data_IF_636583615986
#
_entry.id   IF_636583615986
#
_cell.length_a   1.000
_cell.length_b   1.000
_cell.length_c   1.000
_cell.angle_alpha   90.00
_cell.angle_beta   90.00
_cell.angle_gamma   90.00
#
_symmetry.space_group_name_H-M   'P 1'
#
loop_
_entity.id
_entity.type
_entity.pdbx_description
1 polymer ?
#
# COMPACT_ATOMS: atom_id res chain seq x y z
N UNK A 1 -36.68 -11.32 -15.42
CA UNK A 1 -35.67 -11.69 -16.54
C UNK A 1 -35.63 -10.50 -16.93
N UNK A 2 -34.06 -10.41 -16.12
CA UNK A 2 -33.28 -9.70 -17.14
C UNK A 2 -31.76 -9.38 -16.40
N UNK A 3 -30.61 -10.71 -16.40
CA UNK A 3 -29.81 -10.38 -15.58
C UNK A 3 -28.87 -9.85 -16.68
N UNK A 4 -27.93 -8.59 -15.95
CA UNK A 4 -27.25 -8.39 -16.59
C UNK A 4 -25.83 -8.48 -15.17
N UNK A 5 -25.41 -10.03 -15.47
CA UNK A 5 -24.01 -10.27 -14.50
C UNK A 5 -22.71 -9.90 -15.79
N UNK A 6 -21.91 -9.20 -15.71
CA UNK A 6 -20.72 -8.91 -16.76
C UNK A 6 -19.86 -8.40 -15.50
N UNK A 7 -19.31 -9.86 -15.04
CA UNK A 7 -17.46 -9.59 -14.09
C UNK A 7 -16.56 -8.84 -15.20
N UNK A 8 -15.59 -7.86 -14.55
CA UNK A 8 -15.24 -7.85 -13.45
C UNK A 8 -14.92 -6.46 -12.77
N UNK A 9 -15.40 -6.35 -11.72
CA UNK A 9 -15.76 -5.07 -11.74
C UNK A 9 -14.09 -4.39 -10.92
N UNK A 10 -13.75 -3.75 -11.48
CA UNK A 10 -12.54 -2.97 -11.39
C UNK A 10 -11.27 -3.39 -10.14
N UNK A 11 -10.34 -3.40 -10.92
CA UNK A 11 -8.89 -3.71 -10.79
C UNK A 11 -8.27 -3.46 -9.90
N UNK A 12 -7.34 -4.21 -9.64
CA UNK A 12 -6.24 -4.37 -8.53
C UNK A 12 -5.89 -3.24 -7.46
N UNK A 13 -5.88 -3.72 -6.61
CA UNK A 13 -5.13 -2.50 -5.20
C UNK A 13 -5.51 -0.80 -6.03
N UNK A 14 -6.91 -0.53 -5.78
CA UNK A 14 -7.02 0.77 -5.36
C UNK A 14 -7.03 1.34 -4.17
N UNK A 15 -6.30 1.72 -3.79
CA UNK A 15 -6.10 2.40 -2.53
C UNK A 15 -6.96 3.97 -2.92
N UNK A 16 -7.72 3.60 -1.95
CA UNK A 16 -8.34 5.14 -1.23
C UNK A 16 -9.49 5.84 -1.99
N UNK A 17 -10.90 6.10 -1.69
CA UNK A 17 -11.91 7.54 -1.02
C UNK A 17 -11.39 7.21 0.22
N UNK A 18 -10.53 7.84 0.95
CA UNK A 18 -9.94 7.94 2.18
C UNK A 18 -11.24 8.60 3.00
N UNK A 19 -11.71 7.53 3.92
CA UNK A 19 -12.19 8.29 5.09
C UNK A 19 -11.36 8.09 6.41
N UNK A 20 -11.18 9.19 7.18
CA UNK A 20 -10.10 9.27 8.60
C UNK A 20 -11.04 7.98 9.43
N UNK A 21 -12.62 7.93 9.93
CA UNK A 21 -13.40 6.90 10.71
C UNK A 21 -14.02 6.47 10.38
N UNK A 22 -14.36 5.28 10.26
CA UNK A 22 -15.61 4.42 9.66
C UNK A 22 -16.81 4.60 11.03
N UNK A 23 -18.03 4.87 10.33
CA UNK A 23 -18.87 4.62 11.31
C UNK A 23 -19.41 3.01 11.22
N UNK A 24 -18.65 2.39 12.48
CA UNK A 24 -19.23 1.10 12.39
C UNK A 24 -19.91 0.90 13.34
N UNK A 25 -21.29 0.46 13.25
CA UNK A 25 -22.78 -0.22 13.51
C UNK A 25 -21.98 -1.62 12.84
N UNK A 26 -22.02 -2.36 13.43
CA UNK A 26 -21.73 -3.93 12.58
C UNK A 26 -20.80 -4.12 13.67
N UNK A 27 -21.21 -5.12 14.87
CA UNK A 27 -20.53 -6.46 15.24
C UNK A 27 -18.90 -6.34 15.42
N UNK A 28 -18.59 -6.81 16.87
CA UNK A 28 -17.48 -6.91 16.98
C UNK A 28 -17.29 -8.70 17.13
N UNK A 29 -16.00 -8.89 15.81
CA UNK A 29 -15.77 -9.91 16.29
C UNK A 29 -14.44 -9.64 17.23
N UNK A 30 -14.38 -10.67 18.06
CA UNK A 30 -13.62 -10.54 19.72
C UNK A 30 -12.19 -10.54 19.16
N UNK A 31 -11.43 -9.21 18.61
CA UNK A 31 -9.97 -9.43 19.21
C UNK A 31 -9.57 -8.53 19.73
N UNK A 32 -8.88 -8.33 20.82
CA UNK A 32 -8.32 -7.84 21.77
C UNK A 32 -8.01 -5.96 21.22
N UNK A 33 -8.73 -4.60 21.74
CA UNK A 33 -8.83 -3.74 21.51
C UNK A 33 -7.06 -2.93 20.79
N UNK A 34 -7.06 -2.60 19.72
CA UNK A 34 -5.40 -2.80 19.39
C UNK A 34 -5.10 -1.06 20.01
N UNK A 35 -4.74 -1.11 21.27
CA UNK A 35 -3.93 -0.09 22.08
C UNK A 35 -3.03 0.92 21.07
N UNK A 36 -3.08 2.41 21.64
CA UNK A 36 -1.72 2.87 21.29
C UNK A 36 -0.70 2.49 21.09
N UNK A 37 -0.11 1.33 22.56
CA UNK A 37 1.10 1.00 22.90
C UNK A 37 1.51 0.36 21.68
N UNK A 38 0.73 -0.54 21.01
CA UNK A 38 0.55 -1.58 20.30
C UNK A 38 0.90 -1.21 18.69
N UNK A 39 0.50 0.04 18.75
CA UNK A 39 1.10 1.16 17.42
C UNK A 39 2.21 1.82 17.55
N UNK A 40 2.47 1.92 18.62
CA UNK A 40 3.86 3.22 18.52
C UNK A 40 4.83 1.97 19.78
N UNK A 41 5.56 0.80 19.34
CA UNK A 41 6.58 0.21 20.01
C UNK A 41 7.46 1.19 20.49
N UNK A 42 7.92 0.85 21.95
CA UNK A 42 9.14 2.08 21.98
C UNK A 42 10.17 0.56 21.91
N UNK A 43 11.98 1.12 21.95
CA UNK A 43 12.75 0.65 22.09
C UNK A 43 12.66 -0.66 22.72
N UNK A 44 12.50 -1.04 24.02
CA UNK A 44 11.94 -1.86 24.28
C UNK A 44 11.02 -3.02 24.15
N UNK A 45 10.29 -3.02 23.40
CA UNK A 45 9.70 -3.69 23.25
C UNK A 45 8.56 -3.85 22.09
N UNK A 46 9.54 -4.64 21.05
CA UNK A 46 9.36 -4.67 19.63
C UNK A 46 8.36 -6.00 19.67
N UNK A 47 8.00 -6.51 20.92
CA UNK A 47 7.11 -7.62 20.94
C UNK A 47 5.74 -7.36 21.06
N UNK A 48 5.32 -6.20 21.01
CA UNK A 48 3.55 -5.75 20.45
C UNK A 48 3.12 -5.25 19.54
N UNK A 49 3.48 -6.00 18.53
CA UNK A 49 2.87 -5.28 17.44
C UNK A 49 1.39 -5.50 17.23
N UNK A 50 0.84 -4.61 16.66
CA UNK A 50 -0.92 -4.66 16.26
C UNK A 50 -1.20 -5.51 15.37
N UNK A 51 -0.59 -6.92 15.05
CA UNK A 51 -0.82 -7.70 14.45
C UNK A 51 0.68 -8.51 14.39
N UNK A 52 0.22 -9.86 14.71
CA UNK A 52 1.07 -10.78 14.69
C UNK A 52 0.84 -12.14 13.38
N UNK A 53 2.05 -12.75 12.93
CA UNK A 53 1.41 -13.89 12.02
C UNK A 53 1.50 -15.47 12.99
N UNK A 54 0.50 -16.12 12.56
CA UNK A 54 0.68 -17.03 12.84
C UNK A 54 1.64 -18.08 12.99
N UNK A 55 2.81 -17.68 11.99
CA UNK A 55 3.78 -18.66 12.02
C UNK A 55 5.02 -17.38 12.15
N UNK A 56 6.57 -17.20 13.00
CA UNK A 56 7.80 -16.55 12.27
C UNK A 56 8.59 -17.45 11.79
N UNK A 57 9.65 -17.04 11.14
CA UNK A 57 10.42 -17.25 9.24
C UNK A 57 9.61 -17.69 8.65
N UNK A 58 8.46 -17.69 8.22
CA UNK A 58 7.51 -17.83 7.53
C UNK A 58 8.01 -16.98 6.34
N UNK A 59 8.79 -17.59 4.98
CA UNK A 59 8.97 -17.38 3.57
C UNK A 59 8.02 -16.59 3.05
N UNK A 60 7.83 -15.20 2.83
CA UNK A 60 6.76 -14.54 2.03
C UNK A 60 7.32 -13.70 0.97
N UNK A 61 6.31 -13.21 0.24
CA UNK A 61 6.61 -12.06 -0.68
C UNK A 61 5.74 -10.90 -0.35
N UNK A 62 5.82 -9.70 -0.57
CA UNK A 62 5.02 -8.79 -0.14
C UNK A 62 4.64 -7.96 -1.80
N UNK A 63 2.97 -8.19 -1.30
CA UNK A 63 2.27 -7.42 -2.88
C UNK A 63 3.02 -5.47 -3.00
N UNK A 64 3.40 -5.45 -3.84
CA UNK A 64 4.20 -4.03 -3.68
C UNK A 64 3.94 -3.11 -4.64
N UNK A 65 3.25 -1.65 -4.01
CA UNK A 65 2.95 -0.51 -4.83
C UNK A 65 4.01 0.36 -4.67
N UNK A 66 4.85 0.32 -4.15
CA UNK A 66 5.72 1.61 -3.31
C UNK A 66 4.86 2.61 -2.53
N UNK A 67 3.64 2.14 -2.19
CA UNK A 67 3.32 3.78 -1.42
C UNK A 67 3.09 2.93 -0.05
N UNK A 68 2.44 3.91 0.75
CA UNK A 68 2.76 3.82 2.57
C UNK A 68 2.23 3.15 2.58
N UNK A 69 1.54 1.95 2.28
CA UNK A 69 0.44 1.05 3.13
C UNK A 69 1.09 -0.18 3.33
N UNK A 70 1.69 -0.69 1.77
CA UNK A 70 2.84 -1.58 1.20
C UNK A 70 3.71 -1.80 1.75
N UNK A 71 4.71 -0.62 2.25
CA UNK A 71 5.84 -0.15 2.99
C UNK A 71 5.66 -0.68 4.35
N UNK A 72 4.56 0.02 5.26
CA UNK A 72 4.39 0.05 6.40
C UNK A 72 4.07 -1.77 6.55
N UNK A 73 3.02 -1.99 5.49
CA UNK A 73 2.96 -3.91 6.06
C UNK A 73 5.01 -4.33 6.23
N UNK A 74 5.00 -4.19 4.75
CA UNK A 74 6.62 -5.13 4.89
C UNK A 74 7.15 -5.04 6.20
N UNK A 75 7.14 -3.43 6.88
CA UNK A 75 7.88 -3.54 7.69
C UNK A 75 7.38 -4.42 9.12
N UNK A 76 6.26 -3.91 9.35
CA UNK A 76 5.46 -4.72 10.23
C UNK A 76 5.93 -6.52 10.16
N UNK A 77 5.79 -6.74 8.77
CA UNK A 77 6.08 -8.42 8.61
C UNK A 77 7.03 -8.25 9.19
N UNK A 78 8.50 -7.91 8.84
CA UNK A 78 10.07 -7.99 9.15
C UNK A 78 9.83 -8.16 10.38
N UNK A 79 9.74 -6.91 11.04
CA UNK A 79 9.43 -7.06 12.95
C UNK A 79 8.50 -8.26 13.44
N UNK A 80 7.88 -8.80 13.14
CA UNK A 80 7.12 -9.73 13.63
C UNK A 80 8.04 -10.98 13.01
N UNK A 81 8.78 -11.09 12.25
CA UNK A 81 9.71 -12.20 12.06
C UNK A 81 9.19 -13.13 10.71
N UNK A 82 8.53 -12.22 9.53
CA UNK A 82 8.66 -12.77 8.48
C UNK A 82 10.35 -12.76 7.97
N UNK A 83 9.95 -13.66 6.58
CA UNK A 83 11.22 -13.92 6.07
C UNK A 83 10.92 -13.66 4.82
N UNK A 84 11.09 -12.50 4.41
CA UNK A 84 10.72 -11.32 3.48
C UNK A 84 11.64 -12.21 2.20
N UNK A 85 11.37 -12.48 0.98
CA UNK A 85 12.21 -12.90 0.31
C UNK A 85 11.56 -12.00 -1.22
N UNK A 86 10.97 -11.45 -1.61
CA UNK A 86 10.93 -10.67 -2.77
C UNK A 86 9.45 -9.46 -2.56
N UNK A 87 9.67 -8.10 -3.48
CA UNK A 87 8.68 -7.61 -3.66
C UNK A 87 7.91 -8.00 -4.68
N UNK A 88 6.62 -8.13 -4.97
CA UNK A 88 5.94 -8.38 -6.24
C UNK A 88 5.35 -7.21 -6.30
N UNK A 89 5.88 -6.68 -8.06
CA UNK A 89 4.91 -5.13 -8.01
C UNK A 89 4.55 -5.71 -9.87
N UNK A 90 2.71 -5.34 -9.52
CA UNK A 90 2.15 -5.88 -11.17
C UNK A 90 1.82 -4.41 -12.29
N UNK A 91 2.52 -4.35 -13.04
CA UNK A 91 2.09 -3.28 -14.05
C UNK A 91 1.31 -4.03 -15.32
N UNK A 92 0.59 -2.56 -15.67
CA UNK A 92 -0.73 -2.68 -16.77
C UNK A 92 0.32 -2.31 -18.02
N UNK A 93 -1.01 -2.28 -18.96
CA UNK A 93 -0.36 -2.00 -20.60
C UNK A 93 -0.10 -0.84 -20.75
N UNK A 94 0.19 0.41 -20.09
CA UNK A 94 0.37 1.55 -20.00
C UNK A 94 2.28 1.28 -19.61
N UNK A 95 2.59 -0.01 -19.29
CA UNK A 95 3.85 -0.34 -18.99
C UNK A 95 3.86 0.46 -17.40
N UNK A 96 3.02 0.79 -16.91
CA UNK A 96 2.88 1.62 -15.42
C UNK A 96 2.41 0.71 -14.18
N UNK A 97 2.32 1.09 -12.72
CA UNK A 97 2.34 0.65 -11.95
C UNK A 97 0.76 0.88 -11.74
N UNK A 98 -0.23 1.06 -12.47
CA UNK A 98 -1.98 1.13 -12.26
C UNK A 98 -1.70 2.50 -11.73
N UNK A 99 -2.68 2.44 -10.51
CA UNK A 99 -3.55 3.92 -9.34
C UNK A 99 -2.29 4.31 -9.33
N UNK A 100 -1.25 4.01 -8.48
CA UNK A 100 0.20 5.38 -8.53
C UNK A 100 0.86 5.86 -9.61
N UNK A 101 0.72 4.95 -11.12
CA UNK A 101 1.03 5.34 -12.04
C UNK A 101 2.70 5.57 -12.14
N UNK A 102 3.46 4.68 -11.35
CA UNK A 102 4.67 4.77 -11.37
C UNK A 102 5.28 4.01 -12.28
N UNK A 103 6.57 4.19 -12.88
CA UNK A 103 7.32 3.53 -13.97
C UNK A 103 8.14 2.58 -13.21
N UNK A 104 8.47 1.62 -13.97
CA UNK A 104 9.48 0.63 -12.80
C UNK A 104 10.42 0.67 -12.52
N UNK A 105 11.23 1.77 -13.38
CA UNK A 105 12.56 2.03 -13.45
C UNK A 105 12.67 2.50 -11.65
N UNK A 106 11.35 3.46 -11.41
CA UNK A 106 11.20 4.06 -9.51
C UNK A 106 11.06 2.81 -8.56
N UNK A 107 10.21 1.89 -8.97
CA UNK A 107 10.26 0.76 -8.05
C UNK A 107 11.19 -0.14 -7.83
N UNK A 108 12.05 -0.70 -8.99
CA UNK A 108 13.44 -0.47 -8.83
C UNK A 108 15.06 -0.06 -7.97
N UNK A 109 14.50 1.13 -8.53
CA UNK A 109 15.78 2.12 -7.13
C UNK A 109 14.79 2.17 -5.56
N UNK A 110 14.01 2.14 -6.17
CA UNK A 110 13.21 1.57 -4.45
C UNK A 110 13.19 0.15 -3.83
N UNK A 111 13.38 -0.85 -4.59
CA UNK A 111 13.72 -2.43 -4.22
C UNK A 111 15.28 -2.57 -3.49
N UNK A 112 16.28 -1.10 -4.48
CA UNK A 112 17.44 -1.43 -4.50
C UNK A 112 17.91 -0.89 -3.17
N UNK A 113 17.04 0.46 -2.94
CA UNK A 113 16.87 1.40 -1.57
C UNK A 113 16.90 0.05 -0.58
N UNK A 114 16.16 -0.77 -0.40
CA UNK A 114 15.16 -1.67 0.54
C UNK A 114 16.40 -2.73 0.78
N UNK A 115 16.77 -3.29 -0.49
CA UNK A 115 17.70 -4.06 -0.45
C UNK A 115 17.15 -5.64 -0.51
N UNK A 116 15.88 -5.84 -0.86
CA UNK A 116 14.84 -7.23 -1.00
C UNK A 116 14.71 -7.17 -3.01
N UNK A 117 14.63 -8.20 -3.08
CA UNK A 117 14.52 -8.69 -4.69
C UNK A 117 13.16 -7.99 -5.00
N UNK A 118 12.87 -7.50 -6.12
CA UNK A 118 11.81 -6.81 -6.96
C UNK A 118 11.51 -7.94 -8.18
N UNK A 119 10.44 -8.51 -8.32
CA UNK A 119 9.68 -8.60 -9.06
C UNK A 119 8.43 -8.37 -10.10
N UNK A 120 8.42 -7.46 -11.43
CA UNK A 120 7.75 -7.06 -12.28
C UNK A 120 7.32 -8.02 -13.11
N UNK A 121 6.21 -7.37 -13.19
CA UNK A 121 5.16 -8.54 -13.81
C UNK A 121 4.28 -7.68 -14.48
N UNK A 122 4.33 -7.52 -16.22
CA UNK A 122 2.98 -7.29 -16.85
C UNK A 122 1.64 -7.88 -16.98
N UNK A 123 0.82 -7.42 -16.32
CA UNK A 123 -0.26 -8.37 -16.65
C UNK A 123 -1.35 -7.49 -17.68
N UNK A 124 -2.16 -8.30 -18.18
CA UNK A 124 -3.95 -8.11 -18.67
C UNK A 124 -4.78 -7.64 -17.44
N UNK A 125 -5.73 -6.47 -17.52
CA UNK A 125 -6.46 -6.39 -16.94
C UNK A 125 -7.64 -7.22 -16.85
N UNK A 126 -8.16 -7.72 -18.02
CA UNK A 126 -8.68 -9.04 -18.54
C UNK A 126 -8.36 -10.17 -17.35
N UNK A 127 -7.26 -10.47 -17.35
CA UNK A 127 -6.99 -11.25 -16.57
C UNK A 127 -5.98 -11.51 -15.40
N UNK A 128 -6.01 -10.52 -14.73
CA UNK A 128 -5.30 -9.82 -13.56
C UNK A 128 -5.02 -10.89 -12.26
N UNK A 129 -6.19 -11.61 -12.03
CA UNK A 129 -6.54 -12.43 -11.25
C UNK A 129 -5.68 -13.62 -11.29
N UNK A 130 -6.07 -14.23 -12.16
CA UNK A 130 -5.39 -15.28 -13.10
C UNK A 130 -3.76 -15.24 -13.22
N UNK A 131 -3.42 -13.79 -14.06
CA UNK A 131 -1.68 -14.09 -14.17
C UNK A 131 -1.21 -13.35 -12.58
N UNK A 132 -1.69 -12.97 -11.84
CA UNK A 132 -1.27 -12.96 -10.41
C UNK A 132 -1.30 -14.19 -9.72
N UNK A 133 -2.03 -14.89 -9.39
CA UNK A 133 -2.34 -16.10 -9.04
C UNK A 133 -0.79 -17.34 -9.80
N UNK A 134 -0.93 -17.00 -10.59
CA UNK A 134 -0.11 -18.03 -11.67
C UNK A 134 1.45 -17.19 -11.25
N UNK A 135 1.74 -16.51 -11.03
CA UNK A 135 2.89 -15.47 -10.87
C UNK A 135 3.21 -15.99 -9.24
N UNK A 136 2.41 -15.30 -8.54
CA UNK A 136 2.82 -16.14 -6.89
C UNK A 136 3.20 -17.46 -7.00
N UNK A 137 2.53 -18.84 -7.84
CA UNK A 137 2.50 -19.91 -7.87
C UNK A 137 4.13 -20.30 -8.40
N UNK A 138 4.48 -19.78 -9.15
CA UNK A 138 6.18 -19.78 -9.79
C UNK A 138 7.09 -19.17 -9.20
N UNK A 139 6.57 -17.94 -8.24
CA UNK A 139 7.77 -17.39 -6.79
C UNK A 139 7.21 -18.49 -5.94
N UNK A 140 6.28 -19.17 -5.41
CA UNK A 140 6.29 -20.25 -4.37
C UNK A 140 7.43 -21.49 -4.72
N UNK A 141 6.99 -22.07 -5.97
CA UNK A 141 8.13 -23.15 -6.65
C UNK A 141 9.72 -22.54 -6.56
N UNK A 142 10.15 -21.15 -7.00
CA UNK A 142 11.03 -20.80 -6.74
C UNK A 142 12.09 -20.45 -5.75
N UNK A 143 11.39 -19.34 -4.95
CA UNK A 143 11.82 -19.02 -3.71
C UNK A 143 10.95 -20.04 -2.27
N UNK A 144 10.66 -20.59 -2.47
CA UNK A 144 10.29 -21.10 -0.98
C UNK A 144 9.17 -20.60 -0.25
N UNK A 145 8.15 -19.37 -0.93
CA UNK A 145 7.10 -18.98 -0.31
C UNK A 145 5.52 -19.72 -0.06
N UNK A 146 5.40 -19.28 1.31
CA UNK A 146 4.23 -19.91 1.94
C UNK A 146 3.49 -19.12 2.04
N UNK A 147 3.69 -17.72 2.42
CA UNK A 147 3.09 -16.62 2.59
C UNK A 147 2.89 -15.40 1.86
N UNK A 148 2.44 -14.47 1.63
CA UNK A 148 1.97 -12.98 1.10
C UNK A 148 1.99 -12.14 1.70
N UNK A 149 2.22 -10.87 1.65
CA UNK A 149 1.91 -10.01 2.75
C UNK A 149 0.88 -9.13 1.70
N UNK A 150 -0.08 -8.16 2.16
CA UNK A 150 -0.71 -7.33 1.31
C UNK A 150 -1.02 -5.77 2.51
N UNK A 151 -0.88 -4.79 1.91
CA UNK A 151 -1.04 -3.30 2.42
C UNK A 151 -2.62 -2.81 2.73
N UNK A 152 -3.60 -4.13 2.96
CA UNK A 152 -4.92 -3.62 2.83
C UNK A 152 -5.95 -2.95 4.10
N UNK A 153 -6.44 -2.67 4.18
CA UNK A 153 -6.98 -1.61 4.89
C UNK A 153 -8.19 -1.82 5.47
N UNK A 154 -8.74 -1.88 6.55
CA UNK A 154 -10.17 -2.05 6.36
C UNK A 154 -11.32 -0.95 6.76
N UNK A 155 -10.87 0.12 8.21
CA UNK A 155 -11.19 0.78 8.74
C UNK A 155 -10.58 2.10 7.73
N UNK A 156 -11.92 2.77 7.06
CA UNK A 156 -11.86 4.16 6.23
C UNK A 156 -11.69 3.93 5.15
N UNK A 157 -11.72 2.68 4.50
CA UNK A 157 -11.88 2.11 2.93
C UNK A 157 -13.65 1.55 3.17
N UNK A 158 -14.13 1.74 2.29
CA UNK A 158 -15.20 1.83 1.65
C UNK A 158 -15.38 0.21 0.80
N UNK A 159 -13.96 -0.28 -0.04
CA UNK A 159 -13.37 -0.95 -1.15
C UNK A 159 -13.24 -2.16 0.11
N UNK A 160 -12.85 -2.36 1.67
CA UNK A 160 -12.28 -3.51 1.98
C UNK A 160 -13.10 -4.68 2.00
N UNK A 161 -14.09 -4.79 1.80
CA UNK A 161 -14.80 -6.38 1.64
C UNK A 161 -14.73 -6.90 0.47
N UNK A 162 -14.30 -6.19 -0.87
CA UNK A 162 -13.92 -6.58 -2.25
C UNK A 162 -12.37 -6.85 -2.27
N UNK A 163 -11.82 -6.43 -1.30
CA UNK A 163 -9.82 -6.49 -1.04
C UNK A 163 -9.84 -7.48 -0.44
N UNK A 164 -10.27 -7.83 0.87
CA UNK A 164 -10.81 -8.89 1.40
C UNK A 164 -10.75 -10.05 0.95
N UNK A 165 -11.74 -10.47 0.18
CA UNK A 165 -12.23 -11.39 -0.67
C UNK A 165 -11.57 -11.69 -2.25
N UNK A 166 -10.41 -10.81 -2.67
CA UNK A 166 -9.89 -11.07 -3.25
C UNK A 166 -8.35 -11.28 -2.87
N UNK A 167 -8.12 -11.03 -2.07
CA UNK A 167 -6.51 -11.61 -0.86
C UNK A 167 -6.71 -12.84 -0.65
N UNK A 168 -8.32 -13.81 0.15
CA UNK A 168 -8.37 -14.89 0.43
C UNK A 168 -8.73 -15.26 -0.48
N UNK A 169 -8.93 -14.92 -1.94
CA UNK A 169 -8.96 -15.81 -3.33
C UNK A 169 -7.68 -16.15 -4.12
N UNK A 170 -6.91 -15.02 -3.65
CA UNK A 170 -5.73 -15.26 -4.46
C UNK A 170 -4.69 -16.37 -3.24
N UNK A 171 -4.83 -16.15 -1.78
CA UNK A 171 -3.83 -16.98 -1.20
C UNK A 171 -4.63 -18.52 -1.33
N UNK A 172 -6.56 -18.26 -1.16
CA UNK A 172 -6.51 -20.11 -1.38
C UNK A 172 -5.86 -20.47 -2.90
N UNK A 173 -6.18 -20.12 -3.97
CA UNK A 173 -6.15 -20.02 -5.01
C UNK A 173 -4.23 -21.00 -5.78
N UNK A 174 -3.33 -20.12 -4.51
CA UNK A 174 -2.07 -20.26 -5.11
C UNK A 174 -1.33 -20.72 -3.89
N UNK A 175 -2.21 -21.06 -3.16
CA UNK A 175 -2.18 -22.34 -1.59
C UNK A 175 -0.60 -21.34 -0.88
N UNK A 176 -0.79 -20.28 -0.57
CA UNK A 176 -0.24 -19.46 0.51
C UNK A 176 -0.91 -19.13 1.49
N UNK A 177 -0.33 -18.83 2.76
CA UNK A 177 -1.13 -17.77 3.90
C UNK A 177 -1.36 -16.51 3.36
N UNK A 178 -2.63 -16.23 3.80
CA UNK A 178 -2.15 -14.02 3.48
C UNK A 178 -2.23 -13.05 4.97
N UNK A 179 -1.35 -12.41 4.54
CA UNK A 179 -0.96 -11.61 5.76
C UNK A 179 -2.10 -9.98 5.76
N UNK A 180 -2.34 -9.21 6.66
CA UNK A 180 -2.73 -8.18 6.30
C UNK A 180 -2.76 -7.48 7.87
N UNK A 181 -1.26 -6.92 7.60
CA UNK A 181 -0.79 -6.41 9.32
C UNK A 181 -1.45 -4.86 9.62
N UNK A 182 -2.30 -4.44 8.33
CA UNK A 182 -2.86 -3.04 8.38
C UNK A 182 -4.48 -3.36 8.96
N UNK A 183 -4.98 -4.47 8.97
CA UNK A 183 -6.32 -4.80 8.77
C UNK A 183 -6.59 -4.26 10.23
N UNK A 184 -7.72 -3.70 10.28
CA UNK A 184 -8.19 -2.99 11.67
C UNK A 184 -6.98 -2.12 12.46
N UNK A 185 -6.84 -1.49 11.70
CA UNK A 185 -5.95 -0.19 11.92
C UNK A 185 -6.42 1.21 11.21
N UNK A 186 -7.25 2.13 11.85
CA UNK A 186 -7.61 3.51 11.11
C UNK A 186 -6.63 4.11 9.83
N UNK A 187 -7.45 5.00 9.23
CA UNK A 187 -6.11 5.70 8.54
C UNK A 187 -4.94 6.69 8.89
N UNK A 188 -6.12 7.54 10.01
CA UNK A 188 -5.34 8.62 10.60
C UNK A 188 -3.66 7.37 11.87
N UNK A 189 -3.87 6.61 12.39
CA UNK A 189 -3.34 5.73 12.53
C UNK A 189 -2.21 5.07 12.26
N UNK A 190 -2.13 4.45 10.87
CA UNK A 190 -1.74 4.43 9.81
C UNK A 190 -0.33 5.80 9.40
N UNK A 191 -1.15 6.43 9.06
CA UNK A 191 -0.13 7.99 8.74
C UNK A 191 0.88 8.50 9.84
N UNK A 192 0.26 8.35 11.09
CA UNK A 192 1.02 8.51 12.60
C UNK A 192 2.07 7.58 13.07
N UNK A 193 1.83 6.53 12.43
CA UNK A 193 2.99 5.07 12.56
C UNK A 193 3.69 5.34 11.81
N UNK A 194 3.97 5.54 10.60
CA UNK A 194 4.58 6.32 9.04
C UNK A 194 5.18 7.40 9.59
N UNK A 195 4.62 8.50 10.32
CA UNK A 195 5.50 9.27 10.84
C UNK A 195 6.72 9.29 11.75
N UNK A 196 5.83 8.38 13.00
CA UNK A 196 6.53 8.34 14.06
C UNK A 196 7.40 7.16 14.05
N UNK A 197 7.70 6.55 12.62
CA UNK A 197 8.85 5.29 12.38
C UNK A 197 10.07 5.78 11.38
N UNK A 198 9.35 7.00 11.41
CA UNK A 198 10.68 7.74 10.41
C UNK A 198 10.52 7.64 9.08
N UNK A 199 8.98 7.05 8.89
CA UNK A 199 9.28 7.40 6.99
C UNK A 199 8.90 8.44 6.06
N UNK A 200 9.31 8.53 4.63
CA UNK A 200 9.76 9.73 4.22
C UNK A 200 8.26 9.43 3.36
N UNK A 201 7.20 9.91 3.33
CA UNK A 201 6.32 9.37 2.65
C UNK A 201 5.66 10.47 1.47
N UNK A 202 6.07 10.72 0.07
CA UNK A 202 5.56 11.45 -0.97
C UNK A 202 4.41 11.46 -1.33
N UNK A 203 3.61 12.53 -1.62
CA UNK A 203 2.15 11.90 -2.70
C UNK A 203 2.38 12.04 -3.93
N UNK A 204 2.64 11.76 -4.53
CA UNK A 204 2.23 11.66 -6.78
C UNK A 204 1.31 11.41 -7.42
N UNK A 205 -0.27 10.78 -6.79
CA UNK A 205 -1.17 11.15 -7.36
C UNK A 205 -2.83 11.72 -6.00
N UNK A 206 -3.11 12.87 -6.86
CA UNK A 206 -4.68 13.47 -6.27
C UNK A 206 -5.44 13.69 -7.15
N UNK A 207 -6.48 13.45 -6.93
CA UNK A 207 -7.70 13.79 -7.45
C UNK A 207 -7.72 15.34 -7.32
N UNK A 208 -8.33 15.72 -8.99
CA UNK A 208 -8.40 16.95 -9.01
C UNK A 208 -9.75 17.87 -8.38
N UNK A 209 -10.58 17.37 -7.93
CA UNK A 209 -12.16 17.74 -7.91
C UNK A 209 -11.80 18.43 -5.77
N UNK A 210 -10.78 17.79 -4.95
CA UNK A 210 -10.58 17.40 -3.57
C UNK A 210 -9.69 18.41 -3.47
N UNK A 211 -8.19 17.50 -3.58
CA UNK A 211 -6.58 17.66 -2.99
C UNK A 211 -6.42 18.72 -4.42
N UNK A 212 -6.13 18.27 -5.70
CA UNK A 212 -5.33 19.10 -6.65
C UNK A 212 -3.97 19.34 -6.51
N UNK A 213 -3.62 19.65 -7.65
CA UNK A 213 -1.79 19.46 -8.03
C UNK A 213 -0.90 20.40 -7.05
N UNK A 214 -1.63 20.95 -6.04
CA UNK A 214 -1.02 21.47 -4.65
C UNK A 214 -0.34 20.95 -3.95
N UNK A 215 -0.99 19.21 -3.96
CA UNK A 215 -0.41 18.65 -2.89
C UNK A 215 0.40 16.97 -4.05
N UNK A 216 0.44 17.31 -4.61
CA UNK A 216 1.64 16.54 -5.28
C UNK A 216 3.11 17.17 -4.85
N UNK A 217 4.03 16.17 -4.15
CA UNK A 217 5.41 16.27 -4.31
C UNK A 217 5.52 16.59 -2.47
N UNK A 218 4.26 16.62 -1.61
CA UNK A 218 4.21 17.34 -0.47
C UNK A 218 4.38 15.92 0.33
N UNK A 219 5.27 16.12 1.60
CA UNK A 219 5.58 14.71 2.56
C UNK A 219 4.47 14.98 3.32
N UNK A 220 4.02 13.11 3.82
CA UNK A 220 3.63 13.22 4.73
C UNK A 220 4.44 13.54 6.17
N UNK A 221 3.67 14.52 6.94
CA UNK A 221 4.24 14.84 7.77
C UNK A 221 3.02 15.38 8.97
N UNK A 222 3.70 15.74 10.40
CA UNK A 222 2.27 15.44 11.24
C UNK A 222 1.81 16.99 10.58
N UNK A 223 2.35 18.12 10.18
CA UNK A 223 1.25 19.11 10.06
C UNK A 223 0.80 18.53 8.44
N UNK A 224 0.87 18.51 7.52
CA UNK A 224 0.31 17.42 5.81
C UNK A 224 -0.83 16.36 7.00
N UNK A 225 -0.89 15.88 7.89
CA UNK A 225 -2.28 15.09 8.94
C UNK A 225 -2.79 16.08 9.12
N UNK A 226 -2.38 17.39 9.70
CA UNK A 226 -3.17 18.27 10.22
C UNK A 226 -4.00 18.59 9.60
N UNK A 227 -3.90 19.39 8.11
CA UNK A 227 -4.24 19.12 7.33
C UNK A 227 -5.25 18.58 6.98
N UNK A 228 -4.69 17.37 6.50
CA UNK A 228 -5.82 16.56 5.77
C UNK A 228 -6.87 16.24 6.89
N UNK A 229 -6.91 16.25 8.49
CA UNK A 229 -7.76 15.87 9.20
C UNK A 229 -8.61 16.91 9.64
N UNK A 230 -8.21 18.63 9.15
CA UNK A 230 -9.11 19.49 8.98
C UNK A 230 -9.86 19.65 7.93
N UNK A 231 -9.36 19.02 6.70
CA UNK A 231 -10.14 18.67 5.22
C UNK A 231 -11.33 17.82 5.42
N UNK A 232 -11.35 16.44 6.41
CA UNK A 232 -12.40 15.41 6.87
C UNK A 232 -13.38 16.26 7.44
N UNK A 233 -12.74 17.14 8.47
CA UNK A 233 -13.72 17.21 9.72
C UNK A 233 -14.88 18.76 9.13
N UNK A 234 -14.11 19.72 8.01
CA UNK A 234 -15.02 20.13 7.08
C UNK A 234 -15.94 19.16 5.85
N UNK A 235 -15.64 18.24 5.67
CA UNK A 235 -15.91 17.78 4.15
C UNK A 235 -17.22 17.35 4.60
N UNK A 236 -18.48 17.95 4.02
CA UNK A 236 -19.60 16.84 3.80
C UNK A 236 -19.89 15.97 3.77
N UNK A 237 -19.36 15.01 3.21
CA UNK A 237 -19.59 13.42 2.81
C UNK A 237 -18.22 12.92 3.35
N UNK A 238 -17.62 13.25 4.41
CA UNK A 238 -16.46 12.50 5.29
C UNK A 238 -15.47 12.50 4.52
N UNK A 239 -14.87 12.98 3.62
CA UNK A 239 -13.93 12.34 2.42
C UNK A 239 -12.41 13.54 2.41
N UNK A 240 -11.35 13.35 2.44
CA UNK A 240 -10.08 13.94 2.28
C UNK A 240 -9.80 14.30 0.96
N UNK A 241 -10.22 13.04 -0.25
CA UNK A 241 -10.04 13.09 -1.45
C UNK A 241 -9.19 12.25 -1.90
N UNK A 242 -8.55 11.52 -2.85
CA UNK A 242 -8.03 10.38 -3.27
C UNK A 242 -6.67 11.05 -3.69
N UNK A 243 -5.91 9.96 -2.87
CA UNK A 243 -4.29 9.96 -3.50
C UNK A 243 -3.74 8.78 -2.89
N UNK A 244 -2.32 8.59 -3.85
CA UNK A 244 -1.54 7.85 -3.76
C UNK A 244 -0.14 8.38 -3.90
N UNK A 245 0.90 7.79 -2.76
CA UNK A 245 2.04 7.81 -2.28
C UNK A 245 3.15 7.09 -2.91
N UNK A 246 4.08 7.78 -2.98
CA UNK A 246 5.75 6.83 -2.69
C UNK A 246 6.46 6.76 -1.30
N UNK A 247 7.17 6.03 -1.02
CA UNK A 247 8.13 6.23 -0.10
C UNK A 247 9.29 6.68 -1.00
N UNK A 248 9.91 7.12 -0.18
CA UNK A 248 11.19 7.79 -0.81
C UNK A 248 12.88 7.73 0.36
N UNK A 249 12.12 7.53 1.63
CA UNK A 249 13.31 6.80 2.65
C UNK A 249 12.14 6.15 3.88
N UNK A 250 12.90 5.79 5.06
CA UNK A 250 12.08 4.73 6.16
C UNK A 250 12.82 4.02 6.97
N UNK A 251 12.68 3.16 7.87
CA UNK A 251 13.84 1.99 8.63
C UNK A 251 14.08 1.14 7.86
N UNK A 252 13.41 0.68 6.65
CA UNK A 252 13.71 -0.57 5.65
C UNK A 252 14.57 -0.02 4.76
N UNK A 253 15.07 1.12 4.35
CA UNK A 253 15.82 1.29 3.45
C UNK A 253 17.45 1.77 3.73
N UNK A 254 17.87 0.89 3.37
CA UNK A 254 19.64 1.41 3.31
C UNK A 254 19.97 2.53 2.59
N UNK A 255 19.42 2.73 1.51
CA UNK A 255 19.81 4.37 0.98
C UNK A 255 18.00 5.19 1.19
N UNK A 256 18.32 6.13 0.46
CA UNK A 256 16.98 7.16 0.38
C UNK A 256 16.75 7.51 -1.36
N UNK A 257 15.57 7.51 -1.54
CA UNK A 257 15.49 7.91 -3.15
C UNK A 257 15.49 9.72 -3.44
N UNK A 258 16.82 9.85 -4.05
CA UNK A 258 16.42 11.25 -4.31
C UNK A 258 15.75 11.31 -5.35
N UNK A 259 14.64 12.26 -5.90
CA UNK A 259 14.03 12.87 -6.54
C UNK A 259 14.62 14.10 -7.32
N UNK A 260 15.21 13.41 -8.84
CA UNK A 260 16.07 14.49 -9.20
C UNK A 260 15.23 15.44 -10.27
N UNK A 261 13.98 15.06 -11.08
CA UNK A 261 13.40 15.20 -12.19
C UNK A 261 11.90 14.22 -11.85
N UNK A 262 10.90 15.31 -11.60
CA UNK A 262 9.53 15.15 -11.64
C UNK A 262 8.68 16.19 -12.44
N UNK A 263 7.61 15.91 -13.13
CA UNK A 263 6.80 17.15 -13.83
C UNK A 263 5.62 16.59 -12.79
N UNK A 264 4.60 17.48 -13.09
CA UNK A 264 3.11 17.55 -12.41
C UNK A 264 2.16 17.34 -13.83
N UNK A 265 1.60 16.26 -13.69
CA UNK A 265 0.97 15.89 -15.26
C UNK A 265 -0.77 15.80 -14.71
N UNK A 266 -1.51 16.50 -15.71
CA UNK A 266 -2.76 16.30 -15.39
C UNK A 266 -3.26 15.18 -16.73
N UNK A 267 -4.43 13.80 -16.17
CA UNK A 267 -4.75 13.71 -17.30
C UNK A 267 -6.04 12.43 -16.78
N UNK A 268 -7.06 12.49 -17.37
CA UNK A 268 -7.75 11.24 -16.90
C UNK A 268 -7.50 10.03 -18.02
N UNK A 269 -7.82 8.75 -16.72
CA UNK A 269 -7.51 7.51 -17.03
C UNK A 269 -8.22 6.36 -16.41
N UNK A 270 -8.34 5.25 -16.47
CA UNK A 270 -9.12 4.48 -15.94
C UNK A 270 -9.19 4.65 -14.65
N UNK A 271 -8.65 5.36 -14.02
CA UNK A 271 -8.96 4.98 -12.28
C UNK A 271 -9.03 6.74 -12.01
N UNK A 272 -9.38 7.63 -12.76
CA UNK A 272 -10.43 8.66 -13.20
C UNK A 272 -9.62 10.51 -13.25
N UNK A 273 -10.11 11.20 -13.11
CA UNK A 273 -9.22 12.58 -13.49
C UNK A 273 -8.62 13.08 -12.86
N UNK A 274 -7.54 12.78 -12.67
CA UNK A 274 -6.05 13.26 -11.66
C UNK A 274 -5.08 14.01 -12.25
N UNK A 275 -4.13 14.32 -10.74
CA UNK A 275 -2.44 14.87 -10.85
C UNK A 275 -2.05 14.35 -10.70
N UNK A 276 -0.73 13.51 -10.97
CA UNK A 276 0.04 12.67 -11.48
C UNK A 276 1.61 13.96 -11.11
N UNK A 277 2.56 13.07 -9.91
CA UNK A 277 4.00 13.58 -10.00
C UNK A 277 4.54 12.67 -10.97
N UNK A 278 4.72 12.72 -11.87
CA UNK A 278 5.71 11.60 -13.05
C UNK A 278 6.68 11.90 -12.42
N UNK A 279 7.75 11.09 -11.85
CA UNK A 279 9.21 10.97 -11.66
C UNK A 279 10.11 10.52 -12.76
N UNK A 280 10.39 11.31 -13.29
CA UNK A 280 11.45 11.10 -14.61
C UNK A 280 12.88 10.58 -14.13
N UNK A 281 13.34 11.10 -13.01
CA UNK A 281 14.50 10.98 -12.75
C UNK A 281 14.62 10.95 -10.98
N UNK A 282 15.10 9.47 -10.44
CA UNK A 282 15.86 9.68 -9.48
C UNK A 282 17.07 9.04 -9.08
N UNK A 283 18.20 9.51 -7.86
CA UNK A 283 19.21 8.78 -7.57
C UNK A 283 19.22 7.79 -5.94
N UNK A 284 19.98 7.37 -5.76
CA UNK A 284 19.78 6.79 -4.87
C UNK A 284 21.05 7.38 -3.88
N UNK A 285 20.94 7.45 -2.79
CA UNK A 285 21.68 8.64 -1.75
C UNK A 285 21.93 7.99 0.04
N UNK A 286 23.19 8.14 0.04
CA UNK A 286 23.21 7.67 1.46
C UNK A 286 22.54 8.33 2.37
N UNK A 287 22.33 7.20 3.54
CA UNK A 287 21.39 8.22 4.60
C UNK A 287 22.34 8.93 5.46
N UNK A 288 21.78 10.01 5.89
CA UNK A 288 22.85 11.25 6.99
C UNK A 288 22.16 10.53 8.67
#
# INVERSE_FOLDING_TARGET
MNNFDLSPSRTGILEDNTRFYGNSEANLSLTSPITEYSLFPNANNLTNLPWQPGAVNQRVLVSWSGGKDCCLSCYLAMLAGLDIRCLLSVIDHTGRLGAHSLAPQILHAQAEAIGIPLVIRQVQVSEYDADYCRIVKELKEQEGISGGVFGDVNIGNSEAKLHETWVKRIGNSAGIQTHLPLWNINRENILRMLISYGFEVLMIVTDNSELGKEWLGRRIDMETLAELKSRYESSENGRVGYYHTLVVDGPIFQKKLQIEKASKIFKGDEWGVNWYLDIEKCSLSSKH
#
